data_IF_978584979215
#
_entry.id   IF_978584979215
#
_cell.length_a   1.000
_cell.length_b   1.000
_cell.length_c   1.000
_cell.angle_alpha   90.00
_cell.angle_beta   90.00
_cell.angle_gamma   90.00
#
_symmetry.space_group_name_H-M   'P 1'
#
loop_
_entity.id
_entity.type
_entity.pdbx_description
1 polymer ?
#
# COMPACT_ATOMS: atom_id res chain seq x y z
N UNK A 1 20.96 26.51 -12.43
CA UNK A 1 22.49 25.85 -12.72
C UNK A 1 22.28 25.20 -11.20
N UNK A 2 21.56 25.56 -10.03
CA UNK A 2 21.52 25.09 -8.97
C UNK A 2 20.46 24.31 -8.93
N UNK A 3 19.34 24.14 -9.84
CA UNK A 3 17.97 23.47 -9.77
C UNK A 3 17.99 22.57 -10.85
N UNK A 4 17.49 21.33 -10.64
CA UNK A 4 16.10 21.32 -9.51
C UNK A 4 17.79 20.81 -8.39
N UNK A 5 17.15 20.93 -7.20
CA UNK A 5 17.48 20.36 -5.81
C UNK A 5 16.33 19.61 -5.14
N UNK A 6 16.47 18.35 -5.52
CA UNK A 6 16.05 17.70 -4.47
C UNK A 6 16.69 16.53 -3.11
N UNK A 7 16.30 16.29 -2.19
CA UNK A 7 16.45 16.07 -1.09
C UNK A 7 15.66 15.15 -0.21
N UNK A 8 16.02 14.31 0.38
CA UNK A 8 15.76 13.35 1.29
C UNK A 8 16.25 12.71 2.11
N UNK A 9 15.18 12.43 3.23
CA UNK A 9 15.71 12.20 4.41
C UNK A 9 14.67 10.90 5.04
N UNK A 10 15.34 9.82 5.42
CA UNK A 10 14.88 8.77 6.66
C UNK A 10 14.76 9.17 7.83
N UNK A 11 13.45 9.26 8.67
CA UNK A 11 13.55 9.65 10.07
C UNK A 11 12.43 9.12 10.93
N UNK A 12 12.40 9.80 12.05
CA UNK A 12 11.55 9.55 13.08
C UNK A 12 10.98 10.26 13.01
N UNK A 13 9.63 10.53 13.09
CA UNK A 13 8.78 12.56 13.21
C UNK A 13 8.18 11.64 14.69
N UNK A 14 7.91 12.96 15.67
CA UNK A 14 7.72 12.95 16.71
C UNK A 14 5.79 13.87 16.67
N UNK A 15 4.67 13.79 17.07
CA UNK A 15 3.70 14.14 16.69
C UNK A 15 2.76 13.71 17.96
N UNK A 16 2.40 14.96 18.73
CA UNK A 16 1.41 14.60 19.94
C UNK A 16 0.41 14.37 19.98
N UNK A 17 -0.18 12.98 19.10
CA UNK A 17 -1.26 13.25 18.64
C UNK A 17 -2.59 12.92 19.94
N UNK A 18 -3.67 13.98 19.48
CA UNK A 18 -4.91 14.63 20.28
C UNK A 18 -6.04 13.28 20.73
N UNK A 19 -5.91 12.17 19.31
CA UNK A 19 -7.02 11.35 19.31
C UNK A 19 -6.40 9.66 19.86
N UNK A 20 -7.24 8.79 19.19
CA UNK A 20 -6.72 7.54 19.99
C UNK A 20 -5.49 6.97 18.45
N UNK A 21 -4.67 6.28 19.66
CA UNK A 21 -3.49 5.43 18.78
C UNK A 21 -3.89 4.42 18.53
N UNK A 22 -3.66 3.66 16.97
CA UNK A 22 -3.61 2.67 16.13
C UNK A 22 -2.16 2.20 15.77
N UNK A 23 -1.66 0.97 16.07
CA UNK A 23 -0.04 0.77 15.86
C UNK A 23 -0.28 0.94 14.72
N UNK A 24 0.54 1.23 13.79
CA UNK A 24 1.06 1.77 12.40
C UNK A 24 0.29 3.07 11.86
N UNK A 25 -0.97 2.82 12.60
CA UNK A 25 -1.70 3.99 11.25
C UNK A 25 -1.86 5.29 11.97
N UNK A 26 -1.63 5.14 13.09
CA UNK A 26 -1.71 6.27 14.21
C UNK A 26 -0.64 5.95 15.55
N UNK A 27 0.33 6.78 15.69
CA UNK A 27 1.45 6.80 17.02
C UNK A 27 2.53 8.27 16.96
N UNK A 28 2.53 8.62 18.45
CA UNK A 28 3.13 9.54 18.31
C UNK A 28 4.46 9.42 18.05
N UNK A 29 5.36 8.36 17.77
CA UNK A 29 6.15 8.19 17.15
C UNK A 29 6.19 7.37 16.05
N UNK A 30 6.73 7.66 14.68
CA UNK A 30 6.64 6.76 13.34
C UNK A 30 7.87 7.14 12.82
N UNK A 31 8.18 6.03 12.03
CA UNK A 31 9.42 5.98 11.13
C UNK A 31 8.58 6.63 9.74
N UNK A 32 9.48 7.47 9.10
CA UNK A 32 9.05 8.54 7.97
C UNK A 32 10.34 8.42 6.82
N UNK A 33 9.72 8.79 5.72
CA UNK A 33 10.16 9.38 4.29
C UNK A 33 9.48 10.79 3.96
N UNK A 34 10.82 11.93 4.22
CA UNK A 34 10.04 13.15 3.73
C UNK A 34 11.50 13.42 2.71
N UNK A 35 10.75 13.74 1.41
CA UNK A 35 11.12 13.85 0.06
C UNK A 35 11.08 15.89 0.13
N UNK A 36 11.82 16.65 -0.14
CA UNK A 36 11.99 17.77 -0.17
C UNK A 36 12.40 18.52 -1.34
N UNK A 37 11.86 19.50 -2.75
CA UNK A 37 12.51 19.53 -3.87
C UNK A 37 12.27 21.01 -4.35
N UNK A 38 13.24 21.64 -5.33
CA UNK A 38 12.89 23.13 -5.42
C UNK A 38 13.38 23.00 -7.28
N UNK A 39 12.33 23.77 -7.86
CA UNK A 39 12.19 23.24 -9.57
C UNK A 39 12.20 25.03 -9.58
N UNK A 40 12.95 24.99 -11.23
CA UNK A 40 13.02 26.21 -11.88
C UNK A 40 11.06 26.47 -11.98
N UNK A 41 10.47 25.29 -13.14
CA UNK A 41 9.25 25.80 -13.43
C UNK A 41 8.24 25.13 -12.88
N UNK A 42 6.81 25.56 -12.73
CA UNK A 42 5.55 25.40 -12.18
C UNK A 42 5.71 23.46 -12.63
N UNK A 43 6.39 23.15 -13.84
CA UNK A 43 5.59 22.05 -14.53
C UNK A 43 6.91 21.04 -14.16
N UNK A 44 8.09 21.32 -14.38
CA UNK A 44 9.11 20.70 -13.41
C UNK A 44 8.67 20.40 -11.80
N UNK A 45 8.42 21.01 -11.65
CA UNK A 45 7.40 20.72 -10.26
C UNK A 45 6.52 19.69 -9.59
N UNK A 46 5.57 20.04 -11.18
CA UNK A 46 4.52 19.04 -11.15
C UNK A 46 4.43 17.64 -11.68
N UNK A 47 5.56 17.56 -12.65
CA UNK A 47 6.11 16.26 -12.86
C UNK A 47 6.71 15.64 -11.78
N UNK A 48 8.09 16.04 -10.96
CA UNK A 48 8.07 15.39 -9.60
C UNK A 48 6.94 14.96 -9.03
N UNK A 49 5.98 16.14 -8.63
CA UNK A 49 4.95 15.51 -7.93
C UNK A 49 4.54 14.16 -8.38
N UNK A 50 3.95 14.18 -9.43
CA UNK A 50 3.63 13.35 -10.23
C UNK A 50 4.67 11.93 -10.13
N UNK A 51 5.65 11.99 -10.68
CA UNK A 51 6.87 10.56 -10.16
C UNK A 51 6.81 10.40 -8.86
N UNK A 52 6.64 10.92 -7.55
CA UNK A 52 6.92 10.45 -6.42
C UNK A 52 5.69 9.78 -6.01
N UNK A 53 4.38 10.63 -6.69
CA UNK A 53 3.03 9.95 -6.34
C UNK A 53 2.88 8.01 -6.83
N UNK A 54 3.31 8.22 -8.17
CA UNK A 54 3.88 6.50 -9.23
C UNK A 54 4.85 6.08 -7.95
N UNK A 55 5.92 6.66 -7.41
CA UNK A 55 6.05 5.90 -6.57
C UNK A 55 6.05 4.98 -5.58
N UNK A 56 4.93 5.75 -5.18
CA UNK A 56 3.97 5.31 -3.82
C UNK A 56 2.89 4.60 -4.28
N UNK A 57 2.33 4.75 -5.30
CA UNK A 57 1.26 3.37 -6.15
C UNK A 57 2.44 2.19 -6.34
N UNK A 58 3.43 2.34 -6.63
CA UNK A 58 4.23 1.03 -7.35
C UNK A 58 4.66 0.45 -5.67
N UNK A 59 4.94 1.23 -4.72
CA UNK A 59 5.33 0.16 -3.11
C UNK A 59 4.03 -0.28 -2.92
N UNK A 60 2.80 0.57 -3.35
CA UNK A 60 1.56 -0.66 -2.41
C UNK A 60 1.52 -1.63 -3.46
N UNK A 61 1.55 -1.46 -4.70
CA UNK A 61 0.91 -2.26 -5.66
C UNK A 61 2.19 -3.65 -5.54
N UNK A 62 3.34 -3.23 -6.30
CA UNK A 62 4.45 -3.88 -6.42
C UNK A 62 5.11 -4.37 -5.61
N UNK A 63 4.94 -3.74 -3.98
CA UNK A 63 5.78 -4.50 -3.00
C UNK A 63 4.63 -5.16 -2.33
N UNK A 64 3.56 -4.56 -1.96
CA UNK A 64 2.72 -4.57 -0.91
C UNK A 64 1.51 -5.86 -1.56
N UNK A 65 1.63 -5.92 -2.58
CA UNK A 65 0.20 -6.69 -3.05
C UNK A 65 -0.87 -5.81 -2.97
N UNK A 66 -1.07 -4.51 -3.16
CA UNK A 66 -2.28 -3.42 -2.62
C UNK A 66 -2.51 -3.08 -3.36
N UNK A 67 -3.54 -3.12 -4.13
CA UNK A 67 -4.35 -1.85 -5.24
C UNK A 67 -4.94 -0.96 -4.51
N UNK A 68 -4.81 0.38 -5.17
CA UNK A 68 -4.62 1.51 -4.55
C UNK A 68 -5.46 2.56 -5.64
N UNK A 69 -6.08 3.65 -5.02
CA UNK A 69 -6.86 4.72 -6.04
C UNK A 69 -5.75 5.80 -5.24
N UNK A 70 -5.61 6.43 -7.00
CA UNK A 70 -4.66 7.61 -6.86
C UNK A 70 -5.54 9.33 -7.74
N UNK A 71 -5.73 10.18 -6.89
CA UNK A 71 -6.34 10.81 -6.72
C UNK A 71 -5.90 12.30 -6.35
N UNK A 72 -6.63 13.39 -6.13
CA UNK A 72 -6.08 14.65 -5.40
C UNK A 72 -6.69 14.92 -4.01
N UNK A 73 -6.19 15.70 -3.56
CA UNK A 73 -7.43 16.70 -2.19
C UNK A 73 -8.29 17.28 -2.56
N UNK A 74 -9.53 17.74 -2.18
CA UNK A 74 -10.01 18.85 -2.22
C UNK A 74 -9.21 20.12 -1.79
N UNK A 75 -9.72 20.99 -2.59
CA UNK A 75 -9.13 22.22 -2.36
C UNK A 75 -9.25 22.28 -0.78
N UNK A 76 -9.98 22.21 0.03
CA UNK A 76 -10.35 22.35 1.56
C UNK A 76 -9.49 21.34 2.81
N UNK A 77 -8.94 20.44 2.13
CA UNK A 77 -8.16 19.14 2.42
C UNK A 77 -6.62 19.29 2.34
N UNK A 78 -6.33 20.20 1.15
CA UNK A 78 -4.98 20.13 0.72
C UNK A 78 -3.59 20.68 1.89
N UNK A 79 -2.60 19.80 1.58
CA UNK A 79 -1.81 20.54 2.68
C UNK A 79 -1.58 22.22 2.78
N UNK A 80 -1.56 22.85 3.68
CA UNK A 80 -2.05 23.96 3.78
C UNK A 80 -0.62 24.96 3.47
N UNK A 81 -0.81 25.90 2.18
CA UNK A 81 0.18 26.66 1.45
C UNK A 81 0.34 25.60 0.19
N UNK A 82 -0.23 24.40 0.03
CA UNK A 82 -0.05 23.56 -1.58
C UNK A 82 -0.89 24.68 -2.13
N UNK A 83 -0.82 24.34 -3.69
CA UNK A 83 -1.40 24.67 -4.52
C UNK A 83 -2.25 23.27 -4.79
N UNK A 84 -1.77 22.01 -4.95
CA UNK A 84 -2.51 20.80 -4.98
C UNK A 84 -1.49 19.52 -4.21
N UNK A 85 -2.56 18.88 -3.28
CA UNK A 85 -2.05 17.48 -2.74
C UNK A 85 -2.56 16.18 -3.41
N UNK A 86 -1.44 15.43 -4.10
CA UNK A 86 -2.00 14.42 -4.67
C UNK A 86 -1.86 13.19 -3.19
N UNK A 87 -2.55 12.34 -3.50
CA UNK A 87 -3.12 11.28 -2.74
C UNK A 87 -2.92 10.05 -3.17
N UNK A 88 -2.14 8.85 -2.20
CA UNK A 88 -2.62 7.23 -2.75
C UNK A 88 -3.46 6.93 -1.46
N UNK A 89 -4.75 6.70 -1.96
CA UNK A 89 -5.60 5.94 -0.78
C UNK A 89 -6.06 4.56 -1.00
N UNK A 90 -5.42 4.02 0.33
CA UNK A 90 -5.90 1.94 0.14
C UNK A 90 -7.27 2.05 1.04
N UNK A 91 -8.04 1.09 0.38
CA UNK A 91 -9.19 0.43 1.63
C UNK A 91 -8.70 -0.51 1.95
N UNK A 92 -9.42 -0.38 2.85
CA UNK A 92 -8.77 -1.46 4.47
C UNK A 92 -10.11 -2.36 4.39
N UNK A 93 -9.64 -3.76 4.88
CA UNK A 93 -11.36 -4.82 5.00
C UNK A 93 -12.61 -4.30 5.77
N UNK A 94 -12.00 -3.21 6.94
CA UNK A 94 -13.04 -2.79 7.63
C UNK A 94 -13.99 -1.12 7.13
N UNK A 95 -13.47 -1.23 5.51
CA UNK A 95 -13.88 -0.16 4.49
C UNK A 95 -14.06 0.91 5.27
N UNK A 96 -12.62 1.35 5.61
CA UNK A 96 -12.09 2.70 5.93
C UNK A 96 -11.20 3.05 5.02
N UNK A 97 -11.05 3.77 4.58
CA UNK A 97 -9.73 4.63 3.96
C UNK A 97 -8.67 4.75 4.38
N UNK A 98 -7.23 4.55 3.87
CA UNK A 98 -6.25 5.14 4.71
C UNK A 98 -5.48 6.03 3.53
N UNK A 99 -5.25 7.42 4.18
CA UNK A 99 -3.89 7.79 2.77
C UNK A 99 -2.92 7.30 3.11
N UNK A 100 -2.11 6.37 1.97
CA UNK A 100 -1.50 5.68 1.95
C UNK A 100 0.23 6.20 1.50
N UNK A 101 -0.04 7.31 0.66
CA UNK A 101 1.01 8.42 0.39
C UNK A 101 0.87 9.54 0.38
N UNK A 102 1.19 10.61 0.05
CA UNK A 102 1.04 11.68 -0.10
C UNK A 102 1.88 12.68 -1.00
N UNK A 103 1.60 12.97 -1.95
CA UNK A 103 2.97 14.38 -3.13
C UNK A 103 2.24 15.87 -2.98
N UNK A 104 3.01 16.61 -2.80
CA UNK A 104 2.19 18.13 -2.96
C UNK A 104 3.30 18.83 -3.66
N UNK A 105 1.82 19.37 -4.35
CA UNK A 105 3.02 20.49 -5.60
C UNK A 105 2.46 21.81 -4.69
N UNK A 106 3.43 22.03 -4.24
CA UNK A 106 3.61 23.42 -2.89
C UNK A 106 4.00 24.75 -3.68
N UNK A 107 3.82 24.59 -4.81
CA UNK A 107 3.69 25.72 -5.99
C UNK A 107 4.81 26.64 -5.19
N UNK A 108 4.69 28.13 -5.19
CA UNK A 108 5.91 29.38 -4.53
C UNK A 108 5.39 29.47 -3.01
N UNK A 109 4.46 29.11 -2.48
CA UNK A 109 3.78 29.58 -1.24
C UNK A 109 5.33 29.61 0.04
N UNK A 110 6.13 28.51 -0.17
CA UNK A 110 6.68 27.76 0.66
C UNK A 110 8.30 28.39 0.30
N UNK A 111 8.42 28.69 -1.04
CA UNK A 111 9.73 29.34 -1.37
C UNK A 111 9.71 31.20 -1.14
N UNK A 112 8.97 31.42 -1.39
CA UNK A 112 8.51 32.75 -1.03
C UNK A 112 8.51 33.25 0.64
N UNK A 113 8.20 32.09 1.53
CA UNK A 113 8.43 32.53 2.95
C UNK A 113 9.55 32.14 3.44
N UNK A 114 10.56 31.54 2.10
CA UNK A 114 11.67 31.24 3.01
C UNK A 114 13.02 31.67 2.53
N UNK A 115 12.58 32.86 1.22
CA UNK A 115 13.60 33.27 0.47
C UNK A 115 14.20 32.45 -0.64
N UNK A 116 13.62 31.49 -1.00
CA UNK A 116 14.32 30.57 -1.71
C UNK A 116 14.11 31.03 -3.31
N UNK A 117 15.08 31.93 -3.78
CA UNK A 117 14.69 32.20 -4.91
C UNK A 117 16.18 31.86 -5.90
N UNK A 118 16.06 31.98 -7.05
CA UNK A 118 17.91 31.90 -8.34
C UNK A 118 17.48 32.99 -8.93
N UNK A 119 18.71 32.84 -9.95
CA UNK A 119 19.22 33.71 -11.10
C UNK A 119 18.66 32.64 -12.31
N UNK A 120 17.97 33.05 -13.01
CA UNK A 120 17.24 32.44 -14.37
C UNK A 120 17.96 32.82 -15.41
N UNK A 121 18.30 32.07 -16.70
CA UNK A 121 18.98 32.64 -18.00
C UNK A 121 19.56 34.34 -18.59
N UNK A 122 18.34 34.91 -17.59
CA UNK A 122 18.30 36.28 -18.16
C UNK A 122 18.98 37.39 -17.22
N UNK A 123 19.64 36.51 -15.87
CA UNK A 123 20.13 37.02 -14.88
C UNK A 123 18.89 37.64 -14.33
N UNK A 124 17.91 37.62 -14.28
CA UNK A 124 16.59 38.00 -13.03
C UNK A 124 16.16 36.60 -12.13
N UNK A 125 16.13 37.59 -10.89
CA UNK A 125 15.65 36.62 -9.91
C UNK A 125 14.46 36.24 -9.89
N UNK A 126 14.01 35.28 -9.41
CA UNK A 126 12.81 34.09 -9.87
C UNK A 126 13.02 33.84 -8.13
N UNK A 127 11.46 32.89 -7.92
CA UNK A 127 11.55 32.34 -7.13
C UNK A 127 11.21 31.10 -7.61
N UNK A 128 11.69 30.28 -6.92
CA UNK A 128 11.77 28.49 -6.94
C UNK A 128 9.78 28.16 -6.91
N UNK A 129 9.82 27.00 -7.75
CA UNK A 129 8.57 26.14 -7.46
C UNK A 129 9.00 25.01 -6.56
N UNK A 130 8.05 24.42 -5.86
CA UNK A 130 8.48 23.62 -4.38
C UNK A 130 7.88 22.62 -4.50
N UNK A 131 8.41 21.27 -3.96
CA UNK A 131 7.57 20.16 -3.85
C UNK A 131 7.91 19.54 -2.38
N UNK A 132 6.78 18.62 -1.93
CA UNK A 132 7.28 17.86 -0.89
C UNK A 132 6.47 16.56 -0.69
N UNK A 133 6.80 15.31 -0.44
CA UNK A 133 6.27 14.41 -0.33
C UNK A 133 6.40 13.01 0.73
N UNK A 134 5.60 12.32 1.16
CA UNK A 134 5.68 11.89 2.73
C UNK A 134 5.24 10.35 2.13
N UNK A 135 5.92 9.31 3.12
CA UNK A 135 5.73 7.96 3.48
C UNK A 135 6.29 7.60 4.65
N UNK A 136 5.20 6.88 5.33
CA UNK A 136 5.42 6.28 6.40
C UNK A 136 5.11 5.05 7.25
N UNK A 137 5.36 4.31 7.91
CA UNK A 137 5.06 3.15 8.36
C UNK A 137 3.43 2.32 8.40
N UNK A 138 2.37 3.49 7.89
CA UNK A 138 1.11 3.02 7.55
C UNK A 138 1.57 2.15 6.71
N UNK A 139 1.71 2.17 5.73
CA UNK A 139 1.98 1.23 4.86
C UNK A 139 2.17 -0.26 5.17
N UNK A 140 3.22 -0.29 6.27
CA UNK A 140 2.58 -2.04 7.08
C UNK A 140 1.79 -1.76 7.87
N UNK A 141 0.81 -0.99 8.04
CA UNK A 141 -0.47 -1.40 9.04
C UNK A 141 -1.48 -1.63 7.62
N UNK A 142 -1.67 -0.90 6.48
CA UNK A 142 -1.66 -1.07 5.48
C UNK A 142 -1.95 -3.06 4.93
N UNK A 143 -0.36 -3.02 4.52
CA UNK A 143 -0.21 -4.30 4.71
C UNK A 143 -0.92 -5.78 5.38
N UNK A 144 -0.49 -5.41 6.96
CA UNK A 144 -1.00 -6.25 7.88
C UNK A 144 -2.50 -6.22 7.92
N UNK A 145 -2.81 -5.40 7.85
CA UNK A 145 -5.00 -5.26 8.01
C UNK A 145 -5.31 -5.78 6.31
N UNK A 146 -4.50 -6.04 5.49
CA UNK A 146 -5.50 -6.33 4.13
C UNK A 146 -4.71 -7.68 4.13
N UNK A 147 -3.93 -8.74 4.13
CA UNK A 147 -3.67 -9.30 3.72
C UNK A 147 -3.72 -11.00 5.21
N UNK A 148 -3.43 -10.43 6.35
CA UNK A 148 -3.76 -11.22 7.17
C UNK A 148 -4.88 -11.91 7.84
N UNK A 149 -5.04 -13.01 8.29
CA UNK A 149 -6.47 -13.82 8.23
C UNK A 149 -5.80 -14.44 9.92
N UNK A 150 -7.29 -15.12 10.16
CA UNK A 150 -7.45 -15.59 11.86
C UNK A 150 -6.07 -16.26 12.17
N UNK A 151 -5.09 -17.28 11.38
CA UNK A 151 -3.83 -17.98 11.70
C UNK A 151 -2.76 -17.06 12.09
N UNK A 152 -2.84 -15.97 11.70
CA UNK A 152 -1.56 -14.99 11.61
C UNK A 152 -1.37 -13.80 10.83
N UNK A 153 -0.13 -13.70 10.34
CA UNK A 153 0.18 -12.42 9.43
C UNK A 153 0.62 -13.31 8.24
N UNK A 154 -0.27 -12.22 7.03
CA UNK A 154 0.41 -13.19 5.45
C UNK A 154 1.08 -12.01 4.87
N UNK A 155 1.88 -12.43 4.10
CA UNK A 155 3.33 -11.60 3.53
C UNK A 155 3.22 -11.99 2.28
N UNK A 156 3.24 -11.17 0.96
CA UNK A 156 4.00 -11.04 -0.60
C UNK A 156 5.22 -11.49 -0.29
N UNK A 157 5.69 -12.33 -0.92
CA UNK A 157 7.53 -12.71 -1.05
C UNK A 157 8.58 -11.85 -1.11
N UNK A 158 8.15 -10.61 -1.69
CA UNK A 158 8.68 -8.94 -1.73
C UNK A 158 8.86 -8.54 -0.49
N UNK A 159 8.12 -8.41 0.51
CA UNK A 159 8.98 -7.87 1.45
C UNK A 159 8.78 -9.30 2.80
N UNK A 160 8.46 -10.24 2.94
CA UNK A 160 8.57 -11.20 3.51
C UNK A 160 10.08 -11.37 4.08
N UNK A 161 10.25 -11.30 5.33
CA UNK A 161 11.76 -11.71 5.83
C UNK A 161 12.08 -12.69 5.66
N UNK A 162 11.63 -13.66 5.95
CA UNK A 162 11.55 -15.20 5.51
C UNK A 162 11.02 -15.49 4.55
N UNK A 163 11.29 -15.71 2.90
CA UNK A 163 10.34 -16.20 2.00
C UNK A 163 9.87 -17.87 1.99
N UNK A 164 10.82 -18.49 2.23
CA UNK A 164 10.55 -19.71 2.57
C UNK A 164 11.27 -20.81 4.20
N UNK A 165 10.22 -21.45 4.58
CA UNK A 165 11.03 -22.28 5.39
C UNK A 165 10.58 -23.99 4.74
N UNK A 166 11.86 -24.71 5.18
CA UNK A 166 11.82 -26.12 5.22
C UNK A 166 12.36 -27.00 6.34
N UNK A 167 11.13 -27.70 6.43
CA UNK A 167 10.72 -28.58 7.67
C UNK A 167 10.50 -29.66 7.15
N UNK A 168 11.87 -30.57 7.94
CA UNK A 168 12.09 -31.91 7.84
C UNK A 168 10.76 -32.74 8.67
N UNK A 169 10.36 -33.64 8.13
CA UNK A 169 9.33 -34.52 9.04
C UNK A 169 10.23 -35.79 8.90
N UNK A 170 10.57 -36.61 9.86
CA UNK A 170 11.21 -37.82 10.35
C UNK A 170 10.76 -38.74 11.27
N UNK A 171 11.16 -39.57 11.20
CA UNK A 171 10.99 -41.09 12.02
C UNK A 171 12.55 -41.27 12.53
N UNK A 172 12.83 -42.13 13.88
CA UNK A 172 14.00 -42.56 14.03
C UNK A 172 15.01 -43.01 12.91
N UNK A 173 14.48 -43.91 12.43
CA UNK A 173 14.95 -44.49 10.88
C UNK A 173 15.67 -43.87 9.92
N UNK A 174 15.05 -42.96 9.55
CA UNK A 174 14.73 -41.99 8.57
C UNK A 174 15.55 -40.44 9.03
N UNK A 175 15.87 -40.20 9.85
CA UNK A 175 16.01 -39.03 10.57
C UNK A 175 17.35 -38.83 9.66
N UNK A 176 18.44 -39.01 9.60
CA UNK A 176 20.02 -38.27 8.64
C UNK A 176 19.38 -38.12 7.10
N UNK A 177 19.28 -39.50 6.46
CA UNK A 177 18.53 -38.69 5.26
C UNK A 177 17.71 -37.67 4.59
N UNK A 178 16.74 -37.46 5.76
CA UNK A 178 15.48 -36.39 5.64
C UNK A 178 16.44 -35.07 6.17
N UNK A 179 17.38 -35.01 6.83
CA UNK A 179 17.80 -33.96 7.35
C UNK A 179 19.13 -33.35 6.32
N UNK A 180 19.88 -34.14 5.58
CA UNK A 180 20.54 -33.98 4.72
C UNK A 180 19.94 -33.49 3.35
N UNK A 181 18.99 -34.34 2.86
CA UNK A 181 18.36 -33.51 1.93
C UNK A 181 17.08 -32.27 1.60
N UNK A 182 17.01 -32.12 3.29
CA UNK A 182 16.12 -30.37 3.53
C UNK A 182 17.29 -29.75 3.84
N UNK A 183 18.67 -29.89 4.03
CA UNK A 183 20.15 -28.89 4.26
C UNK A 183 20.43 -28.42 2.89
N UNK A 184 20.06 -29.84 1.98
CA UNK A 184 20.73 -29.27 0.80
C UNK A 184 19.65 -28.66 0.10
N UNK A 185 18.06 -28.89 -0.02
CA UNK A 185 17.30 -27.86 -0.52
C UNK A 185 17.50 -26.74 -0.28
N UNK A 186 17.63 -26.01 1.58
CA UNK A 186 17.97 -25.01 1.77
C UNK A 186 19.15 -24.37 1.18
N UNK A 187 20.16 -24.83 1.21
CA UNK A 187 21.29 -24.62 0.43
C UNK A 187 21.41 -24.31 -0.93
N UNK A 188 20.58 -24.91 -1.68
CA UNK A 188 20.26 -25.05 -2.94
C UNK A 188 19.49 -23.27 -3.41
N UNK A 189 18.83 -23.20 -2.58
CA UNK A 189 17.66 -22.03 -2.27
C UNK A 189 18.31 -20.69 -1.68
N UNK A 190 19.38 -20.82 -0.85
CA UNK A 190 19.79 -19.60 -0.41
C UNK A 190 20.72 -19.41 -1.17
N UNK A 191 21.57 -20.00 -1.97
CA UNK A 191 22.86 -20.06 -3.39
C UNK A 191 21.85 -19.42 -4.46
N UNK A 192 20.47 -19.45 -4.44
CA UNK A 192 19.73 -18.61 -5.33
C UNK A 192 19.10 -17.20 -5.05
N UNK A 193 19.52 -17.38 -3.95
CA UNK A 193 19.30 -15.65 -3.04
C UNK A 193 17.57 -15.69 -2.51
N UNK A 194 17.40 -16.61 -2.16
CA UNK A 194 16.06 -16.70 -1.55
C UNK A 194 16.15 -17.04 0.10
N UNK A 195 15.53 -15.92 0.76
CA UNK A 195 15.46 -16.01 1.96
C UNK A 195 14.77 -17.52 2.49
N UNK A 196 15.50 -18.23 2.76
CA UNK A 196 15.12 -19.56 2.99
C UNK A 196 15.63 -19.74 4.94
N UNK A 197 14.90 -20.66 5.47
CA UNK A 197 15.23 -20.71 7.02
C UNK A 197 14.76 -22.47 6.71
N UNK A 198 15.94 -22.84 7.59
CA UNK A 198 15.60 -24.89 7.50
C UNK A 198 15.28 -24.90 8.99
N UNK A 199 13.80 -25.29 9.71
CA UNK A 199 13.31 -25.73 10.93
C UNK A 199 14.02 -26.75 11.31
N UNK A 200 15.04 -27.42 11.27
CA UNK A 200 15.31 -28.69 12.22
C UNK A 200 15.39 -28.81 13.51
N UNK A 201 14.71 -28.39 14.26
CA UNK A 201 14.53 -28.02 15.65
C UNK A 201 13.86 -29.45 16.23
N UNK A 202 14.31 -30.32 17.20
CA UNK A 202 14.34 -31.75 17.27
C UNK A 202 13.46 -31.80 18.55
N UNK A 203 13.40 -30.48 19.40
CA UNK A 203 12.09 -30.37 20.19
C UNK A 203 10.67 -30.25 20.34
N UNK A 204 10.34 -29.43 18.74
CA UNK A 204 9.11 -29.05 17.96
C UNK A 204 8.76 -30.37 16.62
N UNK A 205 7.41 -30.87 17.10
CA UNK A 205 6.98 -31.56 16.59
C UNK A 205 6.71 -30.63 15.16
N UNK A 206 6.30 -31.06 13.94
CA UNK A 206 6.21 -30.82 12.58
C UNK A 206 4.43 -29.57 12.45
N UNK A 207 3.84 -30.13 13.09
CA UNK A 207 2.34 -28.95 13.80
C UNK A 207 2.74 -27.89 14.28
N UNK A 208 3.53 -28.52 15.40
CA UNK A 208 4.03 -27.32 15.93
C UNK A 208 4.99 -25.95 15.11
N UNK A 209 5.21 -26.28 14.63
CA UNK A 209 6.64 -25.62 13.38
C UNK A 209 6.06 -25.14 12.34
N UNK A 210 4.74 -25.96 11.60
CA UNK A 210 3.75 -24.96 10.57
C UNK A 210 2.89 -24.11 11.20
N UNK A 211 2.56 -24.13 11.95
CA UNK A 211 1.79 -23.12 13.19
C UNK A 211 2.58 -22.13 13.41
N UNK A 212 3.89 -21.85 13.93
CA UNK A 212 4.13 -21.14 14.68
C UNK A 212 4.70 -20.12 13.13
N UNK A 213 5.03 -20.65 11.72
CA UNK A 213 5.91 -20.33 10.19
C UNK A 213 4.54 -19.39 10.19
N UNK A 214 3.19 -20.52 9.60
CA UNK A 214 1.89 -19.27 9.19
C UNK A 214 1.68 -18.19 10.25
N UNK A 215 1.95 -18.34 11.50
CA UNK A 215 1.59 -17.33 12.22
C UNK A 215 2.67 -15.91 11.80
N UNK A 216 3.85 -16.34 11.67
CA UNK A 216 4.72 -15.46 11.05
C UNK A 216 4.37 -15.13 9.72
N UNK A 217 3.84 -15.59 8.72
CA UNK A 217 3.77 -15.19 7.66
C UNK A 217 4.50 -15.34 6.55
N UNK A 218 5.42 -16.19 6.61
CA UNK A 218 6.32 -17.20 5.47
C UNK A 218 5.55 -17.51 4.92
N UNK A 219 5.43 -16.93 3.66
CA UNK A 219 5.03 -17.05 2.33
C UNK A 219 4.87 -18.39 1.99
N UNK A 220 5.69 -19.39 1.94
CA UNK A 220 6.00 -20.71 1.22
C UNK A 220 6.76 -21.56 2.12
N UNK A 221 6.21 -22.91 2.70
CA UNK A 221 6.66 -23.52 3.07
C UNK A 221 6.61 -24.80 2.29
N UNK A 222 8.16 -25.47 2.76
CA UNK A 222 8.73 -26.72 2.23
C UNK A 222 8.26 -28.06 3.06
N UNK A 223 7.99 -28.95 3.04
CA UNK A 223 7.86 -30.15 3.90
C UNK A 223 8.16 -31.40 2.75
N UNK A 224 9.44 -31.98 3.75
CA UNK A 224 9.93 -32.96 3.65
C UNK A 224 10.45 -34.26 4.64
N UNK A 225 9.69 -35.40 4.30
CA UNK A 225 9.93 -36.34 4.98
C UNK A 225 10.78 -37.28 3.60
N UNK A 226 10.24 -38.97 4.36
CA UNK A 226 10.89 -39.90 3.72
C UNK A 226 10.50 -40.05 1.90
N UNK A 227 9.03 -40.20 2.12
CA UNK A 227 8.45 -39.80 0.59
C UNK A 227 8.69 -39.00 -0.57
N UNK A 228 9.18 -37.82 -0.02
CA UNK A 228 9.89 -36.31 -0.28
C UNK A 228 11.73 -37.24 -1.14
N UNK A 229 12.03 -37.94 0.06
CA UNK A 229 13.81 -38.14 -0.47
C UNK A 229 13.73 -39.26 -1.25
N UNK A 230 13.07 -39.98 -1.75
CA UNK A 230 12.43 -41.59 -1.73
C UNK A 230 12.10 -41.47 -3.44
N UNK A 231 11.59 -40.49 -3.77
CA UNK A 231 10.93 -40.21 -4.89
C UNK A 231 11.74 -38.56 -5.62
N UNK A 232 12.80 -38.04 -4.87
CA UNK A 232 13.47 -36.68 -5.25
C UNK A 232 11.92 -35.80 -5.57
N UNK A 233 11.48 -35.63 -4.65
CA UNK A 233 10.27 -34.56 -4.54
C UNK A 233 10.15 -33.42 -3.72
N UNK A 234 9.52 -32.99 -3.96
CA UNK A 234 8.62 -31.71 -2.39
C UNK A 234 7.99 -31.16 -2.38
N UNK A 235 7.31 -31.46 -1.23
CA UNK A 235 5.81 -30.80 -1.19
C UNK A 235 6.09 -29.35 -0.81
N UNK A 236 5.20 -28.49 -1.57
CA UNK A 236 4.87 -26.72 -1.05
C UNK A 236 3.55 -26.69 -0.68
N UNK A 237 3.94 -25.37 0.12
CA UNK A 237 2.70 -25.23 0.91
C UNK A 237 2.37 -23.81 0.64
N UNK A 238 1.32 -23.01 0.31
CA UNK A 238 1.27 -21.84 0.19
C UNK A 238 0.62 -21.28 1.63
N UNK A 239 0.79 -20.38 2.09
CA UNK A 239 0.64 -19.60 3.18
C UNK A 239 -0.72 -18.89 3.24
N UNK A 240 -1.33 -17.95 2.02
CA UNK A 240 -2.48 -17.44 2.28
C UNK A 240 -3.50 -18.61 1.83
N UNK A 241 -3.71 -19.62 1.70
CA UNK A 241 -4.57 -20.54 1.03
C UNK A 241 -4.74 -22.01 1.71
N UNK A 242 -3.36 -22.36 1.98
CA UNK A 242 -3.02 -24.02 2.40
C UNK A 242 -3.15 -24.87 1.05
N UNK A 243 -2.93 -24.36 0.23
CA UNK A 243 -2.91 -25.07 -1.38
C UNK A 243 -1.56 -25.93 -1.39
N UNK A 244 -1.92 -26.72 -2.18
CA UNK A 244 -0.12 -27.81 -1.56
C UNK A 244 -0.03 -28.43 -2.98
N UNK A 245 1.10 -28.57 -3.30
CA UNK A 245 1.66 -29.14 -5.03
C UNK A 245 2.66 -29.71 -4.03
N UNK A 246 3.02 -30.98 -4.96
CA UNK A 246 3.95 -31.82 -5.18
C UNK A 246 5.04 -31.58 -6.49
N UNK A 247 6.29 -30.90 -6.22
CA UNK A 247 7.30 -30.85 -7.64
C UNK A 247 8.55 -31.62 -7.30
N UNK A 248 8.94 -32.04 -8.76
CA UNK A 248 10.62 -32.13 -8.65
C UNK A 248 11.66 -31.66 -7.88
N UNK A 249 12.14 -31.74 -7.31
CA UNK A 249 13.42 -31.09 -6.90
C UNK A 249 14.59 -30.62 -7.85
N UNK A 250 14.51 -31.17 -8.93
CA UNK A 250 15.14 -30.42 -9.92
C UNK A 250 14.24 -29.52 -10.39
N UNK A 251 15.87 -28.23 -10.13
CA UNK A 251 15.36 -26.75 -10.51
C UNK A 251 14.28 -26.54 -9.86
N UNK A 252 14.47 -26.54 -8.30
CA UNK A 252 13.41 -25.97 -7.86
C UNK A 252 13.64 -24.39 -6.93
N UNK A 253 14.34 -23.78 -7.60
CA UNK A 253 14.68 -22.83 -7.37
C UNK A 253 14.30 -21.57 -8.73
N UNK A 254 13.69 -22.45 -9.45
CA UNK A 254 12.74 -21.84 -10.64
C UNK A 254 11.70 -22.23 -10.05
N UNK A 255 10.94 -23.29 -9.54
CA UNK A 255 10.14 -23.34 -9.16
C UNK A 255 9.28 -22.58 -8.01
N UNK A 256 10.37 -22.20 -6.98
CA UNK A 256 9.95 -21.38 -5.71
C UNK A 256 9.65 -19.91 -6.85
N UNK A 257 10.29 -19.89 -7.22
CA UNK A 257 9.92 -18.40 -7.75
C UNK A 257 8.44 -18.33 -8.79
N UNK A 258 8.30 -19.38 -9.19
CA UNK A 258 7.10 -19.58 -10.19
C UNK A 258 5.87 -19.40 -8.93
N UNK A 259 6.31 -20.47 -7.88
CA UNK A 259 5.13 -20.32 -6.74
C UNK A 259 5.20 -18.63 -6.20
N UNK A 260 5.66 -18.02 -6.30
CA UNK A 260 6.10 -16.68 -5.63
C UNK A 260 5.09 -15.77 -5.99
N UNK A 261 5.11 -15.86 -7.43
CA UNK A 261 4.39 -15.08 -8.58
C UNK A 261 2.92 -15.43 -8.49
N UNK A 262 2.41 -17.03 -7.89
CA UNK A 262 1.09 -17.24 -7.90
C UNK A 262 0.74 -17.11 -6.78
N UNK A 263 1.70 -16.96 -5.30
CA UNK A 263 0.98 -16.70 -4.26
C UNK A 263 0.83 -14.83 -4.87
N UNK A 264 1.87 -14.12 -4.94
CA UNK A 264 1.43 -12.78 -5.08
C UNK A 264 0.39 -12.79 -5.94
N UNK A 265 0.12 -12.87 -6.98
CA UNK A 265 -1.25 -12.78 -7.67
C UNK A 265 -2.62 -12.96 -7.07
N UNK A 266 -2.33 -14.40 -6.12
CA UNK A 266 -3.77 -14.77 -5.08
C UNK A 266 -4.09 -13.48 -4.04
N UNK A 267 -2.70 -13.05 -4.08
CA UNK A 267 -3.04 -11.73 -2.52
C UNK A 267 -3.42 -10.54 -3.00
N UNK A 268 -3.38 -10.36 -4.69
CA UNK A 268 -2.99 -8.50 -4.64
C UNK A 268 -4.83 -9.11 -5.49
N UNK A 269 -5.24 -10.29 -5.96
CA UNK A 269 -6.70 -10.54 -6.63
C UNK A 269 -7.70 -10.09 -5.75
N UNK A 270 -7.12 -10.83 -4.51
CA UNK A 270 -8.29 -10.61 -3.35
C UNK A 270 -8.16 -9.12 -2.54
N UNK A 271 -6.83 -8.58 -2.88
CA UNK A 271 -7.20 -6.98 -2.01
C UNK A 271 -8.02 -6.43 -3.43
N UNK A 272 -7.70 -6.32 -4.71
CA UNK A 272 -8.58 -6.02 -5.66
C UNK A 272 -9.94 -6.14 -5.96
N UNK A 273 -10.40 -7.59 -5.79
CA UNK A 273 -11.93 -7.46 -5.06
C UNK A 273 -12.61 -6.72 -4.61
N UNK A 274 -11.70 -6.65 -3.09
CA UNK A 274 -12.10 -6.04 -1.91
C UNK A 274 -12.54 -4.81 -2.41
N UNK A 275 -11.27 -3.77 -3.08
CA UNK A 275 -11.35 -2.80 -3.38
C UNK A 275 -11.92 -2.34 -4.37
N UNK A 276 -12.91 -3.00 -5.60
CA UNK A 276 -13.82 -2.82 -6.55
C UNK A 276 -15.10 -3.34 -5.53
N UNK A 277 -15.06 -4.33 -4.91
CA UNK A 277 -16.70 -4.11 -4.31
C UNK A 277 -16.83 -3.00 -3.18
N UNK A 278 -15.43 -2.27 -3.17
CA UNK A 278 -15.60 -1.65 -1.67
C UNK A 278 -15.79 0.03 -2.68
N UNK A 279 -15.69 0.05 -3.54
CA UNK A 279 -16.12 1.28 -4.64
C UNK A 279 -17.52 0.87 -4.94
N UNK A 280 -18.62 2.39 -4.78
CA UNK A 280 -19.96 2.35 -5.18
C UNK A 280 -20.07 3.82 -5.65
N UNK A 281 -21.31 4.01 -6.27
CA UNK A 281 -21.65 4.56 -6.32
C UNK A 281 -23.08 5.80 -6.31
N UNK A 282 -23.19 6.94 -5.73
CA UNK A 282 -24.40 7.08 -5.52
C UNK A 282 -24.90 9.17 -6.13
N UNK A 283 -26.50 9.21 -6.52
CA UNK A 283 -26.36 10.41 -7.01
C UNK A 283 -27.37 11.70 -6.01
N UNK A 284 -27.21 11.04 -4.79
CA UNK A 284 -27.60 12.09 -3.60
C UNK A 284 -27.09 11.54 -1.93
N UNK A 285 -27.57 13.12 -1.01
CA UNK A 285 -27.10 12.70 0.17
C UNK A 285 -27.29 10.99 0.91
N UNK A 286 -28.57 11.19 0.69
CA UNK A 286 -29.26 9.84 1.63
C UNK A 286 -28.53 8.51 1.00
N UNK A 287 -28.42 8.22 -0.03
CA UNK A 287 -28.16 6.94 -0.76
C UNK A 287 -26.06 6.93 -0.56
N UNK A 288 -25.34 8.37 -0.22
CA UNK A 288 -24.36 8.67 0.21
C UNK A 288 -23.96 8.06 1.33
N UNK A 289 -25.23 8.30 2.95
CA UNK A 289 -25.22 7.89 4.04
C UNK A 289 -25.50 6.40 4.18
N UNK A 290 -26.55 6.29 3.21
CA UNK A 290 -27.20 4.56 3.54
C UNK A 290 -26.12 3.80 3.06
N UNK A 291 -25.01 3.96 2.39
CA UNK A 291 -24.28 3.42 1.57
C UNK A 291 -22.81 2.90 2.60
N UNK A 292 -22.65 4.43 2.76
CA UNK A 292 -21.36 4.43 3.88
C UNK A 292 -21.44 3.53 5.53
N UNK A 293 -22.96 4.15 5.70
CA UNK A 293 -23.67 3.56 6.88
C UNK A 293 -23.34 1.59 6.72
N UNK A 294 -24.13 1.25 5.74
CA UNK A 294 -24.00 0.12 5.52
C UNK A 294 -22.58 -1.27 5.25
N UNK A 295 -22.32 -0.73 4.39
CA UNK A 295 -21.14 -1.10 3.70
C UNK A 295 -19.92 -0.82 4.11
N UNK A 296 -19.88 0.13 4.16
CA UNK A 296 -18.28 1.43 4.05
C UNK A 296 -17.72 1.70 2.92
N UNK A 297 -16.44 1.64 2.67
CA UNK A 297 -15.88 1.46 1.50
C UNK A 297 -16.16 3.21 0.80
N UNK A 298 -15.61 3.24 -0.44
CA UNK A 298 -15.98 4.65 -1.06
C UNK A 298 -17.07 4.61 -1.67
N UNK A 299 -17.79 5.95 -1.67
CA UNK A 299 -18.78 6.02 -2.74
C UNK A 299 -18.56 7.53 -3.39
N UNK A 300 -18.58 6.94 -4.61
CA UNK A 300 -18.51 8.11 -5.82
C UNK A 300 -19.59 8.91 -5.78
N UNK A 301 -19.28 10.35 -5.99
CA UNK A 301 -20.57 10.85 -6.14
C UNK A 301 -20.31 12.36 -6.80
N UNK A 302 -21.13 12.80 -7.69
CA UNK A 302 -21.20 14.25 -8.18
C UNK A 302 -21.19 14.97 -7.10
N UNK A 303 -20.15 16.05 -7.66
CA UNK A 303 -20.14 17.37 -6.06
C UNK A 303 -19.41 18.55 -6.91
N UNK A 304 -20.16 19.80 -6.18
CA UNK A 304 -20.03 21.06 -6.66
C UNK A 304 -18.54 21.30 -6.62
N UNK A 305 -17.51 21.28 -5.76
CA UNK A 305 -16.36 21.62 -5.41
C UNK A 305 -16.50 22.75 -4.20
N UNK A 306 -17.39 22.84 -3.59
CA UNK A 306 -17.87 23.25 -2.01
C UNK A 306 -17.60 22.38 -1.05
N UNK A 307 -16.79 23.37 -0.29
CA UNK A 307 -16.48 22.38 1.17
C UNK A 307 -17.71 22.35 2.27
N UNK A 308 -18.94 23.33 1.88
CA UNK A 308 -19.73 22.97 2.28
C UNK A 308 -20.91 21.66 2.15
N UNK A 309 -20.73 21.37 1.09
CA UNK A 309 -21.35 20.01 1.09
C UNK A 309 -20.74 19.16 1.75
N UNK A 310 -19.56 18.54 2.29
CA UNK A 310 -19.14 17.73 2.97
C UNK A 310 -19.62 17.72 4.20
N UNK A 311 -19.33 18.72 5.06
CA UNK A 311 -19.97 19.32 6.22
C UNK A 311 -21.73 17.99 7.02
N UNK A 312 -22.41 17.80 5.75
CA UNK A 312 -23.74 16.97 6.19
C UNK A 312 -23.05 15.44 5.86
N UNK A 313 -22.75 15.04 5.92
CA UNK A 313 -21.55 13.52 5.58
C UNK A 313 -20.73 13.64 6.62
N UNK A 314 -19.86 14.78 7.07
CA UNK A 314 -19.14 14.24 8.30
C UNK A 314 -19.49 14.60 9.54
N UNK A 315 -20.74 15.27 9.93
CA UNK A 315 -21.29 15.30 11.36
C UNK A 315 -22.07 13.91 11.45
N UNK A 316 -23.02 13.18 10.62
CA UNK A 316 -23.64 11.91 10.90
C UNK A 316 -22.68 10.79 10.75
N UNK A 317 -21.37 10.58 10.24
CA UNK A 317 -20.72 8.72 9.94
C UNK A 317 -19.63 9.32 9.96
N UNK A 318 -19.10 10.69 10.54
CA UNK A 318 -17.27 10.98 10.48
C UNK A 318 -16.47 10.60 8.78
N UNK A 319 -17.29 10.66 8.19
CA UNK A 319 -16.72 10.46 6.73
C UNK A 319 -16.93 11.65 5.91
N UNK A 320 -15.34 11.84 4.88
CA UNK A 320 -15.10 13.27 4.47
C UNK A 320 -14.67 12.74 2.90
N UNK A 321 -14.21 13.67 2.12
CA UNK A 321 -13.82 13.41 0.80
C UNK A 321 -12.26 13.27 0.76
N UNK A 322 -12.21 11.77 0.28
CA UNK A 322 -10.73 11.52 0.38
C UNK A 322 -9.65 11.68 -0.23
N UNK A 323 -10.74 11.98 -1.63
CA UNK A 323 -9.88 12.61 -3.05
C UNK A 323 -11.00 13.01 -4.12
N UNK A 324 -10.53 13.60 -4.80
CA UNK A 324 -10.96 13.58 -6.04
C UNK A 324 -10.23 13.45 -7.43
N UNK A 325 -10.68 12.49 -8.25
CA UNK A 325 -9.80 12.35 -9.96
C UNK A 325 -9.00 13.31 -9.83
N UNK A 326 -7.59 13.39 -10.54
CA UNK A 326 -7.29 14.26 -11.30
C UNK A 326 -8.32 14.64 -12.74
N UNK A 327 -8.05 15.80 -13.06
CA UNK A 327 -8.84 16.71 -14.01
C UNK A 327 -9.29 15.95 -15.25
N UNK A 328 -7.99 15.69 -15.46
CA UNK A 328 -7.68 14.82 -17.16
C UNK A 328 -8.47 13.70 -16.73
N UNK A 329 -8.89 12.71 -15.91
CA UNK A 329 -9.25 11.58 -15.20
C UNK A 329 -11.10 11.72 -14.99
N UNK A 330 -11.60 12.89 -14.57
CA UNK A 330 -12.63 13.43 -14.17
C UNK A 330 -13.46 13.54 -14.71
N UNK A 331 -14.44 12.94 -15.36
CA UNK A 331 -15.51 12.92 -16.43
C UNK A 331 -16.76 13.98 -16.56
N UNK A 332 -16.53 14.59 -14.75
CA UNK A 332 -17.01 15.88 -14.62
C UNK A 332 -15.96 17.42 -14.80
N UNK A 333 -14.85 17.26 -14.69
CA UNK A 333 -14.13 18.21 -14.85
C UNK A 333 -13.79 18.89 -16.58
N UNK A 334 -14.59 18.28 -17.52
CA UNK A 334 -14.53 19.00 -18.81
C UNK A 334 -15.82 19.41 -19.48
N UNK A 335 -16.26 20.44 -18.85
CA UNK A 335 -17.61 20.93 -19.45
C UNK A 335 -18.87 20.70 -18.48
N UNK A 336 -20.05 21.23 -19.27
CA UNK A 336 -21.34 21.01 -18.60
C UNK A 336 -22.00 20.00 -18.83
N UNK A 337 -22.26 19.12 -18.33
CA UNK A 337 -22.55 17.62 -18.03
C UNK A 337 -23.90 17.33 -17.65
N UNK A 338 -24.55 18.55 -17.17
CA UNK A 338 -25.97 18.78 -16.62
C UNK A 338 -26.34 17.87 -15.26
N UNK A 339 -24.83 17.42 -14.77
CA UNK A 339 -25.44 16.72 -13.16
C UNK A 339 -25.18 17.76 -12.93
N UNK A 340 -25.85 17.44 -11.41
CA UNK A 340 -26.31 17.83 -10.26
C UNK A 340 -25.50 17.72 -9.12
N UNK A 341 -24.86 18.24 -8.01
CA UNK A 341 -24.02 17.84 -6.53
C UNK A 341 -25.05 16.77 -6.00
N UNK A 342 -24.63 15.86 -5.70
CA UNK A 342 -25.28 14.85 -4.77
C UNK A 342 -25.74 15.43 -3.95
N UNK A 343 -25.47 16.73 -3.11
CA UNK A 343 -25.37 17.46 -1.81
C UNK A 343 -26.11 18.56 -1.90
N UNK A 344 -26.18 19.06 -2.85
CA UNK A 344 -26.78 20.41 -3.33
C UNK A 344 -27.38 20.85 -4.47
N UNK A 345 -28.46 21.45 -4.81
CA UNK A 345 -29.19 21.57 -6.45
C UNK A 345 -28.24 22.59 -6.66
N UNK A 346 -27.05 22.34 -7.09
CA UNK A 346 -25.75 22.97 -7.73
C UNK A 346 -25.44 22.01 -8.83
N UNK A 347 -24.54 22.72 -10.32
CA UNK A 347 -24.18 21.87 -11.46
C UNK A 347 -23.05 21.07 -10.28
N UNK A 348 -22.90 19.88 -10.86
CA UNK A 348 -21.33 19.39 -10.33
C UNK A 348 -20.42 19.54 -10.98
N UNK A 349 -19.35 19.98 -10.48
CA UNK A 349 -17.84 20.28 -11.29
C UNK A 349 -17.07 19.39 -11.09
N UNK A 350 -17.18 18.18 -10.42
CA UNK A 350 -16.15 17.18 -9.70
C UNK A 350 -16.37 15.63 -9.49
N UNK A 351 -15.96 14.69 -9.71
CA UNK A 351 -16.17 13.50 -8.90
C UNK A 351 -15.76 13.71 -7.32
N UNK A 352 -16.40 13.76 -6.51
CA UNK A 352 -15.59 13.39 -5.13
C UNK A 352 -15.99 11.89 -5.05
N UNK A 353 -15.24 11.27 -4.11
CA UNK A 353 -14.97 10.11 -3.38
C UNK A 353 -15.36 10.15 -1.58
N UNK A 354 -16.07 9.86 -1.19
CA UNK A 354 -16.84 9.85 0.07
C UNK A 354 -16.17 8.89 0.78
N UNK A 355 -15.44 8.46 2.28
CA UNK A 355 -15.16 7.60 2.86
C UNK A 355 -15.04 7.84 4.39
N UNK A 356 -15.45 6.90 5.20
CA UNK A 356 -14.52 6.92 6.93
C UNK A 356 -13.00 7.05 6.79
N UNK A 357 -12.34 7.50 7.47
CA UNK A 357 -10.96 7.38 7.53
C UNK A 357 -9.98 6.68 9.16
N UNK A 358 -9.15 6.96 8.86
CA UNK A 358 -8.31 6.33 10.37
C UNK A 358 -7.42 7.51 10.74
#
# INVERSE_FOLDING_TARGET
RDLPLRVNQWCSVVRWEATETKPFFRTKEFLWQEGHTAHATSEDAWEETLLRLDQYESVYEDLLALPVLKGQKPDHDKFPGADTTTTVEALMPDGKSVQAGTSHHLGQSFAEAFDITYSDEDEEERTAHTTSWGLSWRALGALIMTHSDEQGLVLPHTVAPTQVVVVPIWQEDTKDDVLDYAEGVADELDDAGIRVELDDRDERNPGFKFNEHELNGIPLRIEIGPHEVDDEELTLVHRPDGESVEVDRDGVAETVRDQFDEIYAKLYATAEETLDEGVREADDRADILGTLGQHGGYVKAPWCGDEACEEPIKEPLAAEIVMVPFEDEDPLADGDHGETCAMCDDDAERTAYFAKTY
#
